data_IF_136577891536
#
_entry.id   IF_136577891536
#
_cell.length_a   1.000
_cell.length_b   1.000
_cell.length_c   1.000
_cell.angle_alpha   90.00
_cell.angle_beta   90.00
_cell.angle_gamma   90.00
#
_symmetry.space_group_name_H-M   'P 1'
#
loop_
_entity.id
_entity.type
_entity.pdbx_description
1 polymer ?
#
# COMPACT_ATOMS: atom_id res chain seq x y z
N UNK A 1 15.81 28.80 -1.57
CA UNK A 1 14.71 28.04 -1.98
C UNK A 1 13.66 27.99 -1.66
N UNK A 2 12.90 27.78 -2.53
CA UNK A 2 11.01 27.74 -2.26
C UNK A 2 10.66 26.26 -0.61
N UNK A 3 10.35 27.09 0.27
CA UNK A 3 9.84 26.19 1.51
C UNK A 3 8.36 25.15 0.97
N UNK A 4 8.58 23.94 1.13
CA UNK A 4 7.25 23.41 0.82
C UNK A 4 6.21 23.35 1.90
N UNK A 5 5.21 23.80 2.01
CA UNK A 5 4.26 24.10 3.10
C UNK A 5 3.48 22.94 3.28
N UNK A 6 3.52 22.28 4.27
CA UNK A 6 3.05 21.40 4.79
C UNK A 6 1.42 20.76 4.60
N UNK A 7 0.54 20.02 3.80
CA UNK A 7 -0.86 20.30 4.24
C UNK A 7 -0.88 19.06 5.50
N UNK A 8 -1.49 19.68 6.85
CA UNK A 8 -1.30 18.22 7.55
C UNK A 8 -2.91 17.09 7.55
N UNK A 9 -2.09 15.78 7.45
CA UNK A 9 -3.48 15.15 7.25
C UNK A 9 -4.71 15.02 8.80
N UNK A 10 -5.77 15.56 7.78
CA UNK A 10 -6.97 15.86 8.98
C UNK A 10 -7.54 15.19 9.59
N UNK A 11 -8.21 15.42 10.46
CA UNK A 11 -9.24 14.07 11.14
C UNK A 11 -10.32 13.46 10.07
N UNK A 12 -10.53 14.32 9.65
CA UNK A 12 -11.57 14.17 8.23
C UNK A 12 -10.87 13.04 7.31
N UNK A 13 -9.98 12.88 6.80
CA UNK A 13 -8.96 11.91 5.79
C UNK A 13 -8.46 10.55 6.64
N UNK A 14 -8.17 11.00 8.33
CA UNK A 14 -8.39 9.46 8.93
C UNK A 14 -9.68 9.03 8.65
N UNK A 15 -10.74 9.70 9.31
CA UNK A 15 -12.44 8.97 8.79
C UNK A 15 -12.05 8.35 7.16
N UNK A 16 -11.96 8.97 6.28
CA UNK A 16 -12.01 8.63 5.25
C UNK A 16 -11.26 6.84 5.00
N UNK A 17 -10.13 7.06 5.01
CA UNK A 17 -9.06 6.39 5.14
C UNK A 17 -9.22 5.05 5.80
N UNK A 18 -10.40 5.33 6.89
CA UNK A 18 -10.71 4.05 7.98
C UNK A 18 -11.72 3.59 6.78
N UNK A 19 -12.54 4.36 6.77
CA UNK A 19 -14.05 3.70 5.54
C UNK A 19 -13.66 3.00 4.56
N UNK A 20 -12.49 3.48 3.83
CA UNK A 20 -11.78 2.99 2.60
C UNK A 20 -11.11 1.73 2.86
N UNK A 21 -10.25 1.50 4.07
CA UNK A 21 -9.33 0.77 4.51
C UNK A 21 -10.64 -0.89 4.68
N UNK A 22 -11.75 -0.31 5.29
CA UNK A 22 -12.92 -1.29 6.00
C UNK A 22 -12.76 -2.67 4.55
N UNK A 23 -12.59 -1.97 3.02
CA UNK A 23 -12.99 -2.67 2.60
C UNK A 23 -11.94 -3.84 2.64
N UNK A 24 -10.55 -3.56 2.54
CA UNK A 24 -9.11 -3.79 2.38
C UNK A 24 -9.56 -5.30 2.14
N UNK A 25 -9.84 -6.08 3.17
CA UNK A 25 -9.88 -7.43 2.75
C UNK A 25 -10.61 -8.01 1.95
N UNK A 26 -11.98 -7.54 1.54
CA UNK A 26 -12.42 -7.93 0.31
C UNK A 26 -11.79 -7.89 -1.18
N UNK A 27 -10.93 -6.24 -0.88
CA UNK A 27 -10.64 -6.07 -2.25
C UNK A 27 -9.43 -5.15 -1.88
N UNK A 28 -8.28 -5.91 -2.05
CA UNK A 28 -6.89 -5.12 -1.83
C UNK A 28 -6.58 -3.91 -2.59
N UNK A 29 -7.00 -4.33 -4.06
CA UNK A 29 -5.88 -3.61 -5.13
C UNK A 29 -7.08 -2.68 -5.12
N UNK A 30 -7.99 -2.42 -5.65
CA UNK A 30 -8.67 -1.62 -5.46
C UNK A 30 -8.74 -0.25 -4.02
N UNK A 31 -8.97 -1.18 -3.02
CA UNK A 31 -8.80 -0.23 -1.79
C UNK A 31 -7.46 0.31 -1.68
N UNK A 32 -6.34 -0.38 -1.85
CA UNK A 32 -4.97 0.34 -1.84
C UNK A 32 -4.85 1.47 -3.23
N UNK A 33 -5.01 1.45 -4.39
CA UNK A 33 -5.50 2.30 -5.29
C UNK A 33 -6.36 4.00 -4.47
N UNK A 34 -7.24 3.12 -3.87
CA UNK A 34 -8.48 4.40 -3.39
C UNK A 34 -7.37 4.95 -2.11
N UNK A 35 -6.91 4.81 -1.38
CA UNK A 35 -5.94 5.31 -0.70
C UNK A 35 -4.81 5.85 -0.87
N UNK A 36 -4.06 4.92 -1.67
CA UNK A 36 -2.73 5.76 -3.03
C UNK A 36 -2.86 7.27 -3.42
N UNK A 37 -4.19 7.35 -3.67
CA UNK A 37 -5.07 8.38 -4.05
C UNK A 37 -5.46 9.55 -3.06
N UNK A 38 -6.09 9.27 -1.93
CA UNK A 38 -6.08 10.25 -0.93
C UNK A 38 -4.54 10.83 -0.20
N UNK A 39 -3.81 10.07 -0.28
CA UNK A 39 -2.07 9.91 0.55
C UNK A 39 -1.09 11.06 -0.68
N UNK A 40 -1.69 10.89 -1.88
CA UNK A 40 -0.91 11.53 -2.66
C UNK A 40 -1.44 13.11 -2.85
N UNK A 41 -2.92 13.48 -2.63
CA UNK A 41 -3.43 14.85 -2.65
C UNK A 41 -3.22 15.10 -1.64
N UNK A 42 -2.81 14.95 -0.03
CA UNK A 42 -2.06 15.24 1.18
C UNK A 42 -0.50 15.75 1.08
N UNK A 43 0.12 14.85 -0.04
CA UNK A 43 1.82 15.17 0.25
C UNK A 43 2.43 14.48 1.19
N UNK A 44 1.69 13.48 1.75
CA UNK A 44 2.23 12.86 3.23
C UNK A 44 3.29 11.98 3.17
N UNK A 45 3.58 12.65 4.69
CA UNK A 45 5.08 11.93 4.86
C UNK A 45 5.21 10.98 5.47
N UNK A 46 6.09 10.20 6.06
CA UNK A 46 6.34 8.91 6.87
C UNK A 46 5.66 8.91 7.75
N UNK A 47 5.16 10.14 9.11
CA UNK A 47 4.20 9.69 10.28
C UNK A 47 2.51 9.79 9.25
N UNK A 48 2.66 10.54 8.66
CA UNK A 48 1.26 10.47 7.77
C UNK A 48 0.90 8.91 7.07
N UNK A 49 2.13 8.11 6.29
CA UNK A 49 1.71 6.92 6.09
C UNK A 49 1.46 6.14 7.42
N UNK A 50 2.41 6.10 9.03
CA UNK A 50 1.93 4.98 9.94
C UNK A 50 0.74 5.16 10.44
N UNK A 51 0.03 6.31 9.86
CA UNK A 51 -1.50 6.79 10.49
C UNK A 51 -2.38 6.12 9.58
N UNK A 52 -1.96 6.11 8.33
CA UNK A 52 -2.57 5.26 6.87
C UNK A 52 -2.63 3.80 7.77
N UNK A 53 -1.60 3.06 8.11
CA UNK A 53 -1.38 1.77 8.47
C UNK A 53 -2.19 1.58 9.40
N UNK A 54 -2.17 2.43 10.17
CA UNK A 54 -3.30 2.20 11.34
C UNK A 54 -4.71 2.17 11.27
N UNK A 55 -5.21 2.20 9.82
CA UNK A 55 -6.25 2.49 9.73
C UNK A 55 -6.32 1.36 9.42
N UNK A 56 -5.89 0.18 9.03
CA UNK A 56 -6.31 -1.30 8.60
C UNK A 56 -5.92 -1.94 9.89
N UNK A 57 -6.40 -3.28 10.01
CA UNK A 57 -6.57 -4.19 11.10
C UNK A 57 -4.97 -4.77 11.60
N UNK A 58 -4.49 -4.90 12.50
CA UNK A 58 -3.16 -5.09 13.22
C UNK A 58 -2.56 -5.93 12.10
N UNK A 59 -3.53 -6.98 11.82
CA UNK A 59 -2.96 -8.44 11.06
C UNK A 59 -2.89 -8.21 9.87
N UNK A 60 -3.61 -7.14 9.17
CA UNK A 60 -3.44 -6.88 7.70
C UNK A 60 -1.97 -5.76 7.69
N UNK A 61 -1.94 -4.85 8.88
CA UNK A 61 -1.00 -4.33 8.92
C UNK A 61 0.78 -4.59 8.73
N UNK A 62 0.51 -5.59 9.79
CA UNK A 62 2.05 -6.84 9.67
C UNK A 62 2.24 -7.21 8.42
N UNK A 63 1.04 -7.82 8.01
CA UNK A 63 1.44 -8.48 6.43
C UNK A 63 1.36 -7.44 4.93
N UNK A 64 0.68 -6.47 5.50
CA UNK A 64 1.69 -5.15 4.32
C UNK A 64 2.92 -5.07 4.76
N UNK A 65 3.53 -4.60 6.07
CA UNK A 65 5.02 -4.18 6.13
C UNK A 65 5.61 -5.23 5.54
N UNK A 66 5.15 -6.85 6.12
CA UNK A 66 6.38 -7.21 5.92
C UNK A 66 6.26 -8.18 4.61
N UNK A 67 5.56 -7.72 3.42
CA UNK A 67 5.36 -8.18 2.09
C UNK A 67 6.25 -6.69 1.35
N UNK A 68 5.57 -5.55 1.90
CA UNK A 68 6.65 -4.22 1.16
C UNK A 68 7.96 -4.45 1.75
N UNK A 69 8.27 -4.81 2.65
CA UNK A 69 9.68 -5.07 2.94
C UNK A 69 10.77 -5.90 2.35
N UNK A 70 10.34 -7.27 2.34
CA UNK A 70 10.31 -8.09 1.01
C UNK A 70 10.61 -7.64 -0.17
N UNK A 71 9.98 -7.12 -0.77
CA UNK A 71 10.35 -6.61 -1.97
C UNK A 71 11.15 -5.28 -2.24
N UNK A 72 10.92 -4.68 -1.08
CA UNK A 72 12.06 -3.62 -0.88
C UNK A 72 13.41 -4.42 -1.02
N UNK A 73 13.41 -5.53 0.32
CA UNK A 73 15.00 -6.00 0.09
C UNK A 73 15.17 -6.66 -1.19
N UNK A 74 14.60 -7.48 -1.95
CA UNK A 74 14.73 -7.77 -2.75
C UNK A 74 14.99 -7.18 -4.37
N UNK A 75 14.33 -6.05 -4.60
CA UNK A 75 15.01 -4.94 -5.28
C UNK A 75 16.24 -4.09 -5.07
N UNK A 76 16.49 -4.12 -3.79
CA UNK A 76 18.09 -3.19 -3.39
C UNK A 76 18.67 -4.28 -3.34
N UNK A 77 18.81 -5.52 -2.81
CA UNK A 77 19.65 -6.55 -3.04
C UNK A 77 20.31 -6.88 -4.13
N UNK A 78 19.60 -6.67 -5.32
CA UNK A 78 20.25 -6.72 -6.73
C UNK A 78 21.11 -5.26 -7.14
N UNK A 79 20.65 -4.47 -6.76
CA UNK A 79 21.36 -3.19 -6.80
C UNK A 79 22.79 -2.96 -5.93
N UNK A 80 23.05 -3.67 -4.93
CA UNK A 80 23.79 -3.91 -3.84
C UNK A 80 23.66 -2.49 -2.83
N UNK A 81 22.04 -1.83 -2.93
CA UNK A 81 22.16 -0.80 -1.68
C UNK A 81 21.27 -1.58 -0.41
N UNK A 82 21.71 -0.64 0.75
CA UNK A 82 20.95 -0.88 1.50
C UNK A 82 19.28 -0.41 1.46
N UNK A 83 18.43 -1.31 1.44
CA UNK A 83 17.29 -1.30 1.69
C UNK A 83 16.51 -0.51 2.72
N UNK A 84 16.93 -0.78 4.01
CA UNK A 84 16.60 0.26 5.26
C UNK A 84 16.75 1.41 5.20
N UNK A 85 17.34 1.53 4.31
CA UNK A 85 17.15 3.05 4.07
C UNK A 85 16.00 4.06 3.19
N UNK A 86 15.25 2.88 2.24
CA UNK A 86 13.89 3.17 1.61
C UNK A 86 12.45 2.31 2.08
N UNK A 87 12.96 1.56 2.65
CA UNK A 87 11.69 1.05 3.83
C UNK A 87 12.43 0.81 4.95
N UNK A 88 12.06 1.97 5.98
CA UNK A 88 12.38 1.87 7.18
C UNK A 88 11.40 2.09 8.39
N UNK A 89 11.93 1.08 9.33
CA UNK A 89 10.30 0.57 10.20
C UNK A 89 10.35 1.45 11.27
N UNK A 90 11.22 2.62 11.42
CA UNK A 90 11.24 3.55 12.64
C UNK A 90 11.41 5.24 11.83
N UNK A 91 10.84 6.49 12.34
CA UNK A 91 10.76 7.54 11.59
C UNK A 91 12.32 8.07 11.16
N UNK A 92 12.60 8.03 10.04
CA UNK A 92 13.41 8.15 9.26
C UNK A 92 14.01 9.78 9.64
N UNK A 93 12.93 10.74 10.05
CA UNK A 93 13.00 12.09 10.14
C UNK A 93 13.99 13.03 8.93
N UNK A 94 12.91 12.44 7.70
CA UNK A 94 13.17 12.88 6.88
C UNK A 94 12.78 14.45 5.88
N UNK A 95 13.95 15.16 5.50
CA UNK A 95 13.38 16.46 5.38
C UNK A 95 12.94 16.82 3.92
N UNK A 96 11.79 17.44 4.33
CA UNK A 96 11.27 17.79 3.56
C UNK A 96 11.87 18.87 2.07
N UNK A 97 12.40 19.56 2.27
CA UNK A 97 13.61 20.37 1.22
C UNK A 97 14.71 19.68 0.78
N UNK A 98 15.04 18.20 1.20
CA UNK A 98 15.77 17.43 0.76
C UNK A 98 15.80 16.52 -0.48
N UNK A 99 16.27 16.59 -1.58
CA UNK A 99 15.73 16.15 -2.80
C UNK A 99 15.95 14.47 -2.74
N UNK A 100 17.09 14.08 -2.03
CA UNK A 100 17.58 13.01 -1.66
C UNK A 100 16.54 12.02 -0.83
N UNK A 101 15.75 13.15 -0.13
CA UNK A 101 15.02 11.85 1.30
C UNK A 101 13.97 12.14 0.72
N UNK A 102 13.58 13.30 -0.18
CA UNK A 102 12.08 13.36 -1.30
C UNK A 102 11.94 11.90 -1.70
N UNK A 103 12.88 11.24 -2.56
CA UNK A 103 13.38 10.17 -3.19
C UNK A 103 13.15 9.17 -2.69
N UNK A 104 13.76 8.97 -1.26
CA UNK A 104 13.20 7.94 -0.25
C UNK A 104 11.97 7.61 0.18
N UNK A 105 11.19 9.22 0.29
CA UNK A 105 9.56 9.76 1.16
C UNK A 105 8.47 8.85 -0.12
N UNK A 106 9.20 8.99 -1.30
CA UNK A 106 8.30 8.09 -2.82
C UNK A 106 8.69 7.10 -2.65
N UNK A 107 9.86 6.31 -2.28
CA UNK A 107 9.75 4.76 -2.74
C UNK A 107 9.35 4.03 -1.27
N UNK A 108 9.62 4.76 -0.42
CA UNK A 108 8.55 4.45 1.06
C UNK A 108 7.49 4.14 0.58
N UNK A 109 6.40 4.93 0.37
CA UNK A 109 5.14 5.12 -0.13
C UNK A 109 4.77 4.19 -1.36
N UNK A 110 5.51 4.14 -2.39
CA UNK A 110 5.14 3.06 -3.71
C UNK A 110 5.61 1.68 -2.85
N UNK A 111 6.33 1.13 -1.57
CA UNK A 111 6.82 -0.06 -1.67
C UNK A 111 5.63 -0.56 -0.22
N UNK A 112 4.58 0.71 0.32
CA UNK A 112 3.73 0.16 0.90
C UNK A 112 2.61 -0.28 0.56
N UNK A 113 1.92 1.37 -1.04
CA UNK A 113 0.86 0.48 -1.57
C UNK A 113 1.43 -0.79 -2.45
N UNK A 114 2.86 -1.23 -3.08
CA UNK A 114 3.04 -2.29 -3.59
C UNK A 114 2.57 -3.73 -2.25
N UNK A 115 3.17 -3.64 -1.21
CA UNK A 115 2.71 -4.35 0.07
C UNK A 115 1.13 -4.58 0.29
N UNK A 116 0.18 -3.20 0.09
CA UNK A 116 -0.84 -3.62 0.26
C UNK A 116 -1.16 -3.98 -1.00
N UNK A 117 -1.00 -4.20 -2.03
CA UNK A 117 -1.69 -4.94 -3.47
C UNK A 117 -0.97 -6.27 -3.87
N UNK A 118 -0.14 -6.55 -3.02
CA UNK A 118 0.56 -7.82 -2.91
C UNK A 118 0.27 -8.60 -2.02
N UNK A 119 -0.24 -8.15 -0.91
CA UNK A 119 -0.42 -8.56 0.04
C UNK A 119 -2.31 -9.54 -0.27
N UNK A 120 -1.41 -10.70 -0.57
CA UNK A 120 -2.88 -11.56 -1.09
C UNK A 120 -3.51 -12.23 0.35
N UNK A 121 -4.36 -12.07 0.73
CA UNK A 121 -5.10 -12.92 1.86
C UNK A 121 -5.14 -14.29 1.21
N UNK A 122 -4.59 -15.48 1.91
CA UNK A 122 -4.91 -17.00 1.89
C UNK A 122 -5.93 -17.31 2.17
N UNK A 123 -6.96 -16.48 2.26
CA UNK A 123 -8.33 -17.02 2.10
C UNK A 123 -8.60 -16.61 0.30
N UNK A 124 -8.31 -17.55 -0.64
CA UNK A 124 -9.02 -17.94 -1.98
C UNK A 124 -10.42 -18.27 -1.28
N UNK A 125 -11.24 -17.77 -1.43
CA UNK A 125 -12.81 -18.03 -1.34
C UNK A 125 -12.84 -19.00 -2.30
N UNK A 126 -12.78 -20.44 -1.54
CA UNK A 126 -12.61 -22.01 -2.21
C UNK A 126 -13.96 -21.86 -2.76
N UNK A 127 -15.02 -21.52 -1.99
CA UNK A 127 -16.50 -21.64 -2.12
C UNK A 127 -16.72 -20.74 -3.72
N UNK A 128 -16.05 -19.12 -3.81
CA UNK A 128 -15.52 -18.90 -4.95
C UNK A 128 -15.51 -19.17 -6.39
N UNK A 129 -14.32 -19.68 -6.09
CA UNK A 129 -13.48 -20.52 -6.67
C UNK A 129 -14.26 -21.71 -7.88
N UNK A 130 -14.90 -22.71 -6.35
CA UNK A 130 -15.79 -23.62 -7.02
C UNK A 130 -17.28 -23.52 -7.78
N UNK A 131 -17.55 -21.93 -7.40
CA UNK A 131 -18.77 -21.54 -8.10
C UNK A 131 -18.98 -20.95 -9.15
N UNK A 132 -17.90 -20.93 -9.45
CA UNK A 132 -17.23 -20.45 -11.23
C UNK A 132 -17.44 -22.08 -11.59
N UNK A 133 -18.64 -21.94 -12.52
CA UNK A 133 -18.62 -22.68 -13.56
C UNK A 133 -19.52 -22.15 -14.75
N UNK A 134 -19.02 -23.15 -15.65
CA UNK A 134 -19.00 -22.60 -17.35
C UNK A 134 -20.85 -22.97 -17.30
N UNK A 135 -21.73 -22.02 -17.37
CA UNK A 135 -22.73 -21.60 -17.74
C UNK A 135 -23.21 -22.74 -18.87
N UNK A 136 -24.51 -23.35 -19.05
CA UNK A 136 -24.98 -24.51 -19.78
C UNK A 136 -24.95 -23.92 -21.29
N UNK A 137 -24.95 -22.63 -21.70
CA UNK A 137 -24.86 -22.24 -22.72
C UNK A 137 -23.63 -21.11 -23.16
N UNK A 138 -22.62 -21.19 -22.40
CA UNK A 138 -21.47 -20.66 -22.26
C UNK A 138 -20.00 -21.42 -22.67
N UNK A 139 -19.70 -21.33 -24.00
CA UNK A 139 -18.32 -21.90 -24.31
C UNK A 139 -17.42 -21.62 -23.80
N UNK A 140 -16.47 -22.99 -23.84
CA UNK A 140 -14.84 -23.03 -22.86
C UNK A 140 -13.90 -21.37 -23.40
N UNK A 141 -13.88 -21.15 -24.33
CA UNK A 141 -13.75 -19.99 -24.39
C UNK A 141 -13.72 -18.93 -23.76
N UNK A 142 -15.45 -18.61 -23.83
CA UNK A 142 -15.99 -17.64 -23.17
C UNK A 142 -16.14 -17.38 -21.75
N UNK A 143 -15.55 -18.55 -21.04
CA UNK A 143 -15.50 -19.13 -20.05
C UNK A 143 -14.01 -18.36 -19.30
N UNK A 144 -12.98 -18.70 -20.07
CA UNK A 144 -11.76 -17.99 -19.85
C UNK A 144 -11.03 -16.87 -20.26
N UNK A 145 -12.01 -16.19 -20.49
CA UNK A 145 -11.58 -14.96 -20.66
C UNK A 145 -11.88 -14.01 -19.62
#
# INVERSE_FOLDING_TARGET
>A
GTMKIKIPFTSANLKECKIVAQGYHNDPINTAQTLKFIIKQHNSNWSDMQLLLDCLTETEKQLVLKTAGDLAREYYDVKGDNYRAYFPLQDPEWDPNCDYEIERLQAYQEWIFSGMEKTIPRTINWAILYAVKQGPSETPSEFLD
#
